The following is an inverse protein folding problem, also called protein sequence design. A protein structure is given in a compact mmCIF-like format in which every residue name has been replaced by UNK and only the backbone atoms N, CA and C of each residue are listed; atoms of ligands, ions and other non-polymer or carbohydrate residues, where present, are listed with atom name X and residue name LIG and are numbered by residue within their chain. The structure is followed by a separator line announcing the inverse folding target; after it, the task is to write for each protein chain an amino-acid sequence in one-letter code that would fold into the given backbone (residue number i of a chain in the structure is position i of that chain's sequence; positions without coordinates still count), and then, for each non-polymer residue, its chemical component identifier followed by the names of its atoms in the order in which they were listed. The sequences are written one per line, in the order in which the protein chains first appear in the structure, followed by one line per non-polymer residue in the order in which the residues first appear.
data_IF_309530833647
#
_entry.id   IF_309530833647
#
_cell.length_a   1.000
_cell.length_b   1.000
_cell.length_c   1.000
_cell.angle_alpha   90.00
_cell.angle_beta   90.00
_cell.angle_gamma   90.00
#
_symmetry.space_group_name_H-M   'P 1'
#
loop_
_entity.id
_entity.type
_entity.pdbx_description
1 polymer ?
#
# COMPACT_ATOMS: atom_id res chain seq x y z
N UNK A 1 6.22 -6.64 -0.17
CA UNK A 1 6.99 -7.69 -1.18
C UNK A 1 6.34 -8.76 -1.70
N UNK A 2 5.35 -9.58 -1.34
CA UNK A 2 4.83 -10.77 -2.37
C UNK A 2 3.28 -10.27 -2.37
N UNK A 3 3.00 -8.96 -2.67
CA UNK A 3 1.40 -8.66 -2.63
C UNK A 3 1.04 -9.04 -4.31
N UNK A 4 1.52 -8.97 -5.16
CA UNK A 4 1.84 -9.36 -6.43
C UNK A 4 2.15 -10.66 -7.13
N UNK A 5 2.52 -11.75 -6.29
CA UNK A 5 2.93 -13.09 -6.20
C UNK A 5 1.79 -14.20 -5.47
N UNK A 6 0.99 -14.68 -6.40
CA UNK A 6 -0.31 -15.49 -6.14
C UNK A 6 0.60 -16.86 -5.54
N UNK A 7 1.71 -17.18 -5.53
CA UNK A 7 1.87 -18.09 -5.13
C UNK A 7 2.71 -17.94 -3.64
N UNK A 8 2.44 -16.97 -2.92
CA UNK A 8 3.34 -16.88 -1.17
C UNK A 8 2.11 -16.52 -0.91
N UNK A 9 1.65 -17.05 0.05
CA UNK A 9 0.65 -16.51 1.28
C UNK A 9 1.30 -15.93 2.69
N UNK A 10 1.02 -14.83 3.09
CA UNK A 10 1.64 -14.38 4.48
C UNK A 10 0.29 -14.10 5.46
N UNK A 11 0.83 -14.40 6.46
CA UNK A 11 -0.21 -14.11 7.74
C UNK A 11 0.24 -13.88 8.91
N UNK A 12 -0.69 -13.09 9.77
CA UNK A 12 -0.02 -12.57 11.13
C UNK A 12 -0.57 -13.31 12.25
N UNK A 13 -0.48 -13.51 13.08
CA UNK A 13 -1.51 -14.35 14.37
C UNK A 13 -2.61 -15.34 13.78
N UNK A 14 -2.08 -15.71 12.73
CA UNK A 14 -3.04 -16.91 12.21
C UNK A 14 -2.76 -18.53 13.09
N UNK A 15 -3.49 -19.40 13.74
CA UNK A 15 -2.70 -20.32 14.19
C UNK A 15 -2.25 -21.14 13.31
N UNK A 16 -1.87 -22.17 12.95
CA UNK A 16 -1.04 -23.25 12.58
C UNK A 16 -1.05 -23.74 12.99
N UNK A 17 -2.35 -25.26 12.41
CA UNK A 17 -1.50 -26.87 12.87
C UNK A 17 -0.79 -27.40 12.40
N UNK A 18 0.61 -27.88 12.27
CA UNK A 18 1.27 -28.81 11.14
C UNK A 18 0.61 -30.61 11.12
N UNK A 19 -0.03 -31.00 11.90
CA UNK A 19 -0.95 -32.24 11.74
C UNK A 19 -2.09 -32.30 12.83
N UNK A 20 -3.07 -33.38 12.16
CA UNK A 20 -4.27 -33.32 12.70
C UNK A 20 -4.46 -33.56 14.25
N UNK A 21 -5.19 -33.86 14.58
CA UNK A 21 -5.46 -33.85 16.27
C UNK A 21 -5.17 -35.04 17.21
N UNK A 22 -5.57 -35.95 16.36
CA UNK A 22 -5.32 -37.42 16.27
C UNK A 22 -3.99 -37.77 16.06
N UNK A 23 -2.94 -37.50 15.00
CA UNK A 23 -1.54 -37.49 15.28
C UNK A 23 -0.79 -36.59 15.98
N UNK A 24 -1.30 -35.32 16.99
CA UNK A 24 -0.40 -34.50 17.47
C UNK A 24 0.07 -35.53 18.74
N UNK A 25 1.48 -34.87 18.84
CA UNK A 25 2.37 -35.95 19.72
C UNK A 25 2.14 -35.14 21.09
N UNK A 26 2.00 -35.69 22.32
CA UNK A 26 1.35 -35.72 23.38
C UNK A 26 2.70 -34.82 23.99
N UNK A 27 2.47 -34.04 24.90
CA UNK A 27 3.65 -32.91 25.51
C UNK A 27 3.95 -31.85 24.46
N UNK A 28 3.88 -31.65 23.11
CA UNK A 28 3.86 -31.29 22.33
C UNK A 28 2.77 -30.13 21.96
N UNK A 29 2.84 -28.69 22.25
CA UNK A 29 1.56 -28.06 21.77
C UNK A 29 0.61 -28.24 20.01
N UNK A 30 -0.41 -28.12 20.20
CA UNK A 30 -0.91 -28.78 18.70
C UNK A 30 -0.97 -27.81 18.01
N UNK A 31 -1.02 -26.28 18.27
CA UNK A 31 -0.69 -25.65 17.25
C UNK A 31 0.38 -23.80 17.79
N UNK A 32 0.50 -23.36 16.87
CA UNK A 32 1.31 -21.97 17.30
C UNK A 32 0.53 -20.93 15.96
N UNK A 33 0.47 -19.47 16.84
CA UNK A 33 0.17 -18.74 16.11
C UNK A 33 1.92 -17.38 16.26
N UNK A 34 2.36 -18.11 14.83
CA UNK A 34 3.20 -16.82 14.77
C UNK A 34 2.68 -15.56 14.22
N UNK A 35 3.68 -14.08 14.87
CA UNK A 35 3.13 -13.06 14.34
C UNK A 35 3.37 -12.52 13.04
N UNK A 36 4.36 -12.67 12.50
CA UNK A 36 4.46 -13.33 10.92
C UNK A 36 4.52 -14.83 10.96
N UNK A 37 3.87 -15.20 9.46
CA UNK A 37 4.74 -16.43 8.32
C UNK A 37 4.93 -16.45 7.29
N UNK A 38 5.48 -16.56 6.63
CA UNK A 38 5.74 -16.94 5.06
C UNK A 38 5.62 -18.20 4.70
N UNK A 39 4.81 -18.37 4.02
CA UNK A 39 4.64 -19.73 2.94
C UNK A 39 4.46 -19.85 1.35
N UNK A 40 5.36 -19.94 0.72
CA UNK A 40 5.87 -20.25 -0.54
C UNK A 40 5.28 -21.02 -1.20
N UNK A 41 5.07 -21.31 -2.69
CA UNK A 41 4.05 -22.21 -2.97
C UNK A 41 2.44 -22.41 -2.62
N UNK A 42 2.11 -21.37 -1.77
CA UNK A 42 0.62 -21.38 -1.49
C UNK A 42 -0.37 -20.38 -1.34
N UNK A 43 -1.01 -20.39 -1.90
CA UNK A 43 -2.34 -19.58 -2.94
C UNK A 43 -2.58 -18.21 -1.49
N UNK A 44 -2.80 -17.37 -1.88
CA UNK A 44 -3.75 -16.04 -1.57
C UNK A 44 -4.60 -16.79 -1.24
N UNK A 45 -5.49 -16.35 0.12
CA UNK A 45 -6.54 -16.72 0.54
C UNK A 45 -7.01 -16.37 1.55
N UNK A 46 -8.37 -16.38 2.22
CA UNK A 46 -8.69 -15.95 3.80
C UNK A 46 -8.44 -17.49 4.61
N UNK A 47 -8.26 -17.16 5.56
CA UNK A 47 -8.21 -18.61 6.16
C UNK A 47 -8.70 -18.34 7.95
N UNK A 48 -9.24 -18.49 8.53
CA UNK A 48 -9.51 -19.23 9.91
C UNK A 48 -8.27 -20.04 10.70
N UNK A 49 -7.80 -20.41 10.02
CA UNK A 49 -6.13 -20.84 10.83
C UNK A 49 -5.83 -21.67 9.32
N UNK A 50 -4.22 -22.06 9.38
CA UNK A 50 -3.52 -22.21 8.60
C UNK A 50 -3.06 -23.82 9.15
N UNK A 51 -3.60 -24.99 8.21
CA UNK A 51 -4.16 -26.64 8.44
C UNK A 51 -2.64 -26.97 7.64
N UNK A 52 -1.75 -27.33 7.79
CA UNK A 52 -0.65 -27.75 6.92
C UNK A 52 -0.88 -28.94 6.53
N UNK A 53 -1.64 -29.79 6.95
CA UNK A 53 -2.34 -30.96 6.37
C UNK A 53 -3.79 -31.06 5.29
N UNK A 54 -4.09 -29.59 5.43
CA UNK A 54 -5.16 -29.43 3.99
C UNK A 54 -4.02 -28.53 2.93
N UNK A 55 -2.65 -28.69 3.09
CA UNK A 55 -2.00 -27.15 2.55
C UNK A 55 -0.77 -27.59 1.81
N UNK A 56 -1.06 -29.44 1.37
CA UNK A 56 -0.44 -30.28 1.18
C UNK A 56 0.97 -30.60 1.45
N UNK A 57 0.82 -30.56 2.81
CA UNK A 57 1.86 -30.34 3.97
C UNK A 57 2.65 -29.53 3.82
N UNK A 58 2.57 -28.21 3.48
CA UNK A 58 3.49 -27.09 3.22
C UNK A 58 3.57 -26.30 4.89
N UNK A 59 4.66 -26.27 5.35
CA UNK A 59 4.99 -26.11 6.45
C UNK A 59 5.20 -24.11 6.00
N UNK A 60 4.81 -23.36 6.89
CA UNK A 60 5.45 -21.77 6.71
C UNK A 60 7.60 -21.92 6.86
N UNK A 61 7.41 -21.45 5.82
CA UNK A 61 9.38 -21.42 5.58
C UNK A 61 10.05 -20.18 6.33
N UNK A 62 9.16 -19.40 6.49
CA UNK A 62 9.24 -18.49 7.42
C UNK A 62 8.89 -17.91 8.05
N UNK A 63 9.41 -17.82 9.86
CA UNK A 63 8.61 -17.19 10.84
C UNK A 63 9.17 -16.16 11.38
N UNK A 64 8.21 -15.11 12.25
CA UNK A 64 8.89 -13.80 12.73
C UNK A 64 8.05 -14.04 14.27
N UNK A 65 8.42 -13.95 15.43
CA UNK A 65 7.77 -13.90 16.84
C UNK A 65 8.88 -12.10 16.68
N UNK A 66 8.20 -11.48 17.78
CA UNK A 66 8.02 -10.00 18.59
C UNK A 66 8.17 -10.32 19.96
N UNK A 67 8.74 -10.52 20.70
CA UNK A 67 9.20 -10.26 21.85
C UNK A 67 8.07 -9.05 22.90
N UNK A 68 7.09 -9.79 23.71
CA UNK A 68 6.61 -8.28 24.36
C UNK A 68 7.12 -8.98 26.36
N UNK A 69 6.91 -8.17 26.74
CA UNK A 69 7.30 -7.97 28.50
C UNK A 69 6.45 -9.20 29.00
N UNK A 70 5.59 -9.56 28.18
CA UNK A 70 4.88 -11.01 29.24
C UNK A 70 5.30 -12.12 28.66
N UNK A 71 6.71 -12.46 27.61
CA UNK A 71 6.89 -13.65 27.46
C UNK A 71 7.88 -14.22 28.08
N UNK A 72 7.53 -15.19 28.30
CA UNK A 72 8.82 -16.49 28.86
C UNK A 72 9.47 -16.76 28.30
N UNK A 73 10.75 -17.04 29.27
CA UNK A 73 11.64 -17.86 28.20
C UNK A 73 11.07 -19.39 27.98
N UNK A 74 10.30 -19.82 28.92
CA UNK A 74 10.30 -21.17 28.91
C UNK A 74 9.07 -21.14 27.43
N UNK A 75 8.15 -20.55 27.39
CA UNK A 75 7.28 -20.40 26.09
C UNK A 75 8.00 -19.87 25.25
N UNK A 76 8.78 -19.37 24.90
CA UNK A 76 9.92 -18.99 23.63
C UNK A 76 10.52 -19.97 23.06
N UNK A 77 11.43 -20.72 24.35
CA UNK A 77 11.94 -22.07 23.79
C UNK A 77 10.96 -22.99 23.35
N UNK A 78 9.53 -23.08 24.11
CA UNK A 78 8.58 -23.88 23.25
C UNK A 78 8.24 -23.89 22.05
N UNK A 79 8.38 -22.77 21.66
CA UNK A 79 8.26 -21.98 20.22
C UNK A 79 8.78 -22.60 19.44
N UNK A 80 10.70 -22.34 19.92
CA UNK A 80 11.29 -22.64 18.80
C UNK A 80 11.23 -24.01 18.71
N UNK A 81 11.26 -24.83 19.42
CA UNK A 81 11.11 -26.34 19.38
C UNK A 81 10.04 -26.75 18.70
N UNK A 82 8.84 -25.99 18.76
CA UNK A 82 7.76 -26.00 17.34
C UNK A 82 8.58 -26.02 15.80
N UNK A 83 8.77 -24.76 15.75
CA UNK A 83 9.06 -24.78 15.06
C UNK A 83 10.33 -25.39 14.06
N UNK A 84 11.36 -26.11 14.64
CA UNK A 84 12.18 -26.52 14.68
C UNK A 84 11.77 -27.85 14.09
N UNK A 85 10.77 -28.76 15.17
CA UNK A 85 10.22 -29.74 15.14
C UNK A 85 9.42 -29.87 13.55
N UNK A 86 8.84 -28.72 12.91
CA UNK A 86 7.89 -28.79 11.80
C UNK A 86 8.07 -27.98 10.97
N UNK A 87 9.41 -27.85 10.74
CA UNK A 87 10.28 -27.62 9.18
C UNK A 87 10.11 -26.17 8.99
N UNK A 88 10.35 -25.29 9.90
CA UNK A 88 10.35 -24.11 9.85
C UNK A 88 12.02 -23.55 9.22
N UNK A 89 12.04 -23.27 7.67
CA UNK A 89 13.40 -22.56 7.17
C UNK A 89 14.10 -21.22 7.71
N UNK A 90 13.25 -20.57 8.40
CA UNK A 90 14.31 -19.25 9.03
C UNK A 90 13.24 -18.52 10.13
N UNK A 91 13.93 -18.82 10.93
CA UNK A 91 13.37 -18.43 12.38
C UNK A 91 14.12 -17.03 12.93
N UNK A 92 13.06 -15.65 13.34
CA UNK A 92 13.33 -14.31 13.74
C UNK A 92 13.11 -13.98 15.02
N UNK A 93 13.56 -13.67 15.97
CA UNK A 93 13.31 -12.94 16.81
C UNK A 93 13.79 -11.69 17.19
N UNK A 94 12.21 -11.21 17.27
CA UNK A 94 13.03 -9.09 17.40
C UNK A 94 12.42 -8.87 18.99
N UNK A 95 13.91 -8.45 19.84
CA UNK A 95 13.28 -7.65 20.83
C UNK A 95 13.02 -6.40 20.95
N UNK A 96 11.97 -5.45 20.61
CA UNK A 96 11.60 -4.74 20.60
C UNK A 96 12.76 -3.11 22.12
N UNK A 97 12.16 -4.04 22.66
CA UNK A 97 12.84 -3.25 24.18
C UNK A 97 14.01 -2.85 24.05
N UNK A 98 15.35 -4.28 23.87
CA UNK A 98 16.60 -4.27 23.83
C UNK A 98 17.02 -3.53 22.05
N UNK A 99 16.19 -3.38 20.96
CA UNK A 99 16.31 -3.32 19.91
C UNK A 99 17.41 -4.54 19.35
N UNK A 100 17.22 -5.70 19.48
CA UNK A 100 17.74 -7.08 18.99
C UNK A 100 17.49 -8.01 18.61
N UNK A 101 17.85 -8.25 17.04
CA UNK A 101 17.46 -9.26 16.29
C UNK A 101 18.11 -10.39 16.64
N UNK A 102 17.54 -11.88 16.87
CA UNK A 102 17.96 -13.01 16.85
C UNK A 102 17.86 -13.78 15.67
N UNK A 103 18.59 -14.72 14.83
CA UNK A 103 17.90 -15.37 13.72
C UNK A 103 18.26 -16.90 13.72
N UNK A 104 17.67 -17.38 13.27
CA UNK A 104 18.51 -19.18 12.74
C UNK A 104 17.79 -19.80 11.41
N UNK A 105 19.04 -20.31 11.13
CA UNK A 105 18.57 -21.03 9.66
C UNK A 105 18.37 -22.61 9.84
N UNK A 106 17.15 -23.27 9.13
CA UNK A 106 17.77 -24.90 9.15
C UNK A 106 18.91 -25.34 8.52
N UNK A 107 19.63 -26.36 9.21
CA UNK A 107 20.52 -26.68 8.63
C UNK A 107 19.73 -28.62 9.38
N UNK A 108 20.03 -29.62 8.10
CA UNK A 108 19.66 -30.86 8.70
C UNK A 108 18.29 -31.00 9.59
N UNK A 109 17.62 -30.71 9.16
CA UNK A 109 16.08 -30.49 10.50
C UNK A 109 16.38 -29.57 11.86
N UNK A 110 17.62 -29.37 12.02
CA UNK A 110 17.99 -28.46 13.15
C UNK A 110 17.75 -26.53 12.99
N UNK A 111 17.51 -25.62 13.59
CA UNK A 111 17.63 -24.56 14.07
C UNK A 111 18.76 -23.92 14.62
N UNK A 112 19.51 -23.60 13.05
CA UNK A 112 21.08 -23.73 13.59
C UNK A 112 20.96 -21.76 13.74
N UNK A 113 21.54 -21.04 15.10
CA UNK A 113 21.62 -19.95 15.30
C UNK A 113 22.64 -18.69 14.33
N UNK A 114 22.34 -17.71 13.59
CA UNK A 114 23.19 -16.78 12.85
C UNK A 114 23.66 -16.36 14.03
N UNK A 115 24.84 -15.89 13.34
CA UNK A 115 26.01 -15.59 13.99
C UNK A 115 25.99 -13.47 14.20
N UNK A 116 25.72 -13.12 13.44
CA UNK A 116 25.77 -11.96 12.73
C UNK A 116 24.32 -11.69 12.37
N UNK A 117 22.83 -10.83 12.74
CA UNK A 117 22.06 -10.15 12.01
C UNK A 117 22.07 -8.86 11.27
N UNK A 118 23.29 -8.35 12.03
CA UNK A 118 23.07 -6.82 11.18
C UNK A 118 23.90 -7.06 9.70
N UNK A 119 23.18 -6.30 8.71
CA UNK A 119 23.41 -6.61 7.48
C UNK A 119 22.52 -7.99 7.23
N UNK A 120 22.39 -8.41 7.86
CA UNK A 120 21.71 -10.40 6.74
C UNK A 120 21.01 -9.96 6.54
N UNK A 121 21.08 -11.10 5.13
CA UNK A 121 20.00 -11.35 3.91
C UNK A 121 19.23 -12.20 4.40
N UNK A 122 18.14 -12.43 4.57
CA UNK A 122 17.47 -13.90 4.35
C UNK A 122 17.18 -14.46 3.28
N UNK A 123 17.71 -15.43 3.00
CA UNK A 123 17.55 -16.37 1.80
C UNK A 123 16.57 -16.29 1.19
N UNK A 124 15.27 -16.73 1.79
CA UNK A 124 14.01 -17.03 1.31
C UNK A 124 13.54 -15.64 1.35
N UNK A 125 13.39 -14.48 1.43
CA UNK A 125 12.83 -13.25 1.12
C UNK A 125 13.68 -12.41 0.49
N UNK A 126 14.99 -12.40 0.80
CA UNK A 126 15.85 -11.46 -0.06
C UNK A 126 15.88 -9.92 0.84
N UNK A 127 15.51 -10.12 2.06
CA UNK A 127 15.09 -9.00 2.71
C UNK A 127 16.44 -9.08 3.38
N UNK A 128 17.04 -7.64 3.61
CA UNK A 128 17.94 -7.34 4.42
C UNK A 128 17.09 -6.40 5.60
N UNK A 129 18.00 -6.96 7.15
CA UNK A 129 18.08 -6.67 8.22
C UNK A 129 18.95 -5.59 8.92
N UNK A 130 18.15 -4.49 9.21
CA UNK A 130 19.39 -3.69 10.40
C UNK A 130 19.09 -2.86 11.41
N UNK A 131 19.70 -3.01 12.79
CA UNK A 131 19.32 -2.71 13.77
C UNK A 131 19.74 -1.00 14.42
N UNK A 132 20.72 -0.43 13.40
CA UNK A 132 21.37 0.66 13.86
C UNK A 132 20.41 1.66 14.19
N UNK A 133 19.38 1.98 13.56
CA UNK A 133 18.50 3.40 13.20
C UNK A 133 17.64 3.18 14.80
N UNK A 134 18.43 2.10 15.84
CA UNK A 134 17.24 1.91 17.23
C UNK A 134 16.29 1.94 16.89
N UNK A 135 15.47 0.81 15.94
CA UNK A 135 14.79 0.03 15.69
C UNK A 135 14.94 -0.64 14.37
N UNK A 136 14.59 -2.17 14.75
CA UNK A 136 14.19 -2.87 12.86
C UNK A 136 13.74 -2.49 11.87
N UNK A 137 14.70 -2.03 11.25
CA UNK A 137 14.63 -1.46 9.97
C UNK A 137 14.66 -2.96 8.50
N UNK A 138 14.31 -3.03 7.88
CA UNK A 138 13.67 -4.45 6.86
C UNK A 138 13.76 -3.85 5.70
N UNK A 139 15.01 -3.51 5.04
CA UNK A 139 15.29 -3.36 3.54
C UNK A 139 14.87 -4.58 2.64
N UNK A 140 14.05 -4.28 1.25
CA UNK A 140 13.74 -4.85 0.34
C UNK A 140 14.50 -5.87 -0.43
N UNK A 141 14.49 -6.64 -1.04
CA UNK A 141 15.50 -6.65 -2.07
C UNK A 141 15.95 -6.21 -2.98
N UNK A 142 14.92 -4.73 -3.57
CA UNK A 142 15.20 -3.50 -4.16
C UNK A 142 16.33 -2.61 -3.46
N UNK A 143 16.25 -2.82 -2.24
CA UNK A 143 17.07 -2.18 -1.42
C UNK A 143 16.53 -0.70 -0.48
N UNK A 144 15.48 -0.64 -1.26
CA UNK A 144 14.06 0.51 -0.31
C UNK A 144 14.21 -0.21 1.06
N UNK A 145 13.92 0.65 1.95
CA UNK A 145 13.34 0.84 3.09
C UNK A 145 12.07 0.31 3.58
N UNK A 146 11.26 -0.62 3.85
CA UNK A 146 10.10 -0.97 4.23
C UNK A 146 9.27 0.26 5.60
N UNK A 147 8.60 1.01 4.45
CA UNK A 147 7.93 1.91 5.66
C UNK A 147 7.02 1.42 6.41
N UNK A 148 7.19 1.92 8.21
CA UNK A 148 5.94 1.96 9.07
C UNK A 148 4.67 1.80 8.53
N UNK A 149 3.56 1.21 9.04
CA UNK A 149 1.94 1.70 8.71
C UNK A 149 2.19 3.54 8.76
N UNK A 150 2.84 3.95 10.16
CA UNK A 150 2.44 5.03 10.15
C UNK A 150 2.83 6.14 9.03
N UNK A 151 4.24 5.57 8.95
CA UNK A 151 4.53 6.53 7.55
C UNK A 151 3.80 5.98 6.45
N UNK A 152 3.37 4.88 6.06
CA UNK A 152 2.61 4.75 4.61
C UNK A 152 1.27 5.85 5.29
N UNK A 153 0.87 5.47 6.45
CA UNK A 153 -0.89 6.18 6.76
C UNK A 153 -0.35 7.65 6.24
N UNK A 154 0.22 8.13 6.95
CA UNK A 154 1.05 9.86 6.59
C UNK A 154 0.94 10.46 5.34
N UNK A 155 1.98 9.30 4.58
CA UNK A 155 2.34 9.57 3.08
C UNK A 155 0.72 9.79 2.44
N UNK A 156 0.05 8.80 2.44
CA UNK A 156 -1.47 8.85 1.81
C UNK A 156 -2.58 9.53 2.10
N UNK A 157 -2.39 10.41 3.13
CA UNK A 157 -3.20 11.46 3.59
C UNK A 157 -2.61 12.69 3.15
N UNK A 158 -1.21 12.64 3.28
CA UNK A 158 -0.39 14.07 2.05
C UNK A 158 -0.95 13.90 0.78
N UNK A 159 -0.93 12.82 0.01
CA UNK A 159 -1.32 12.57 -1.37
C UNK A 159 -2.68 12.96 -1.13
N UNK A 160 -3.61 12.23 -0.42
CA UNK A 160 -5.11 12.70 -0.76
C UNK A 160 -4.92 14.33 -0.37
N UNK A 161 -4.68 14.66 0.43
CA UNK A 161 -4.61 16.22 0.75
C UNK A 161 -4.25 17.17 -0.95
N UNK A 162 -3.67 16.96 -0.95
CA UNK A 162 -2.55 17.65 -2.29
C UNK A 162 -3.72 16.95 -3.42
N UNK A 163 -4.26 15.96 -3.95
CA UNK A 163 -4.84 15.79 -4.46
C UNK A 163 -6.46 16.50 -4.96
N UNK A 164 -6.63 16.42 -3.13
CA UNK A 164 -8.04 17.29 -3.07
C UNK A 164 -7.89 18.89 -3.92
N UNK A 165 -6.19 19.50 -3.27
CA UNK A 165 -6.00 20.93 -3.41
C UNK A 165 -6.31 20.86 -5.02
N UNK A 166 -5.72 20.08 -5.52
CA UNK A 166 -5.96 19.98 -7.14
C UNK A 166 -6.90 20.07 -7.98
N UNK A 167 -7.81 19.54 -7.32
CA UNK A 167 -9.28 18.89 -7.95
C UNK A 167 -10.00 20.40 -7.52
N UNK A 168 -10.11 21.19 -6.35
CA UNK A 168 -10.38 22.68 -6.29
C UNK A 168 -10.14 23.75 -7.07
N UNK A 169 -9.18 23.27 -7.21
CA UNK A 169 -8.25 24.48 -8.14
C UNK A 169 -8.42 24.22 -9.85
N UNK A 170 -8.87 22.83 -10.27
CA UNK A 170 -8.95 22.71 -11.05
C UNK A 170 -10.69 23.21 -11.40
N UNK A 171 -11.21 22.85 -10.07
CA UNK A 171 -12.87 23.28 -10.31
C UNK A 171 -13.37 24.55 -10.50
N UNK A 172 -12.46 25.70 -9.69
CA UNK A 172 -12.33 27.17 -9.70
C UNK A 172 -11.74 27.68 -11.09
N UNK A 173 -10.91 26.89 -11.82
CA UNK A 173 -10.20 27.43 -12.97
C UNK A 173 -11.42 26.86 -14.31
N UNK A 174 -12.48 25.79 -13.76
CA UNK A 174 -13.54 25.24 -14.93
C UNK A 174 -14.77 26.45 -14.58
N UNK A 175 -14.66 26.56 -13.36
CA UNK A 175 -16.16 27.49 -13.29
C UNK A 175 -15.63 29.19 -14.08
N UNK A 176 -14.18 29.84 -13.46
CA UNK A 176 -13.94 30.78 -13.94
C UNK A 176 -14.26 30.88 -15.73
N UNK A 177 -13.44 29.91 -16.46
CA UNK A 177 -13.58 29.84 -17.82
C UNK A 177 -15.17 29.03 -18.12
N UNK A 178 -16.03 28.97 -17.25
CA UNK A 178 -17.26 28.88 -17.65
C UNK A 178 -17.96 30.40 -17.52
N UNK A 179 -17.84 30.93 -16.75
CA UNK A 179 -18.13 32.46 -16.69
C UNK A 179 -17.94 33.53 -17.44
N UNK A 180 -16.67 33.27 -18.15
CA UNK A 180 -16.19 34.03 -18.75
C UNK A 180 -16.69 33.75 -20.00
N UNK A 181 -16.78 32.06 -20.73
CA UNK A 181 -17.29 32.42 -22.32
C UNK A 181 -18.82 32.80 -22.00
N UNK A 182 -19.93 32.49 -20.40
CA UNK A 182 -21.42 33.21 -20.39
C UNK A 182 -21.02 34.30 -20.38
N UNK A 183 -20.24 35.42 -20.26
CA UNK A 183 -20.29 36.83 -20.42
C UNK A 183 -20.24 37.34 -22.26
N UNK A 184 -18.77 36.26 -22.33
CA UNK A 184 -18.56 36.78 -24.15
C UNK A 184 -19.74 36.45 -24.99
N UNK A 185 -20.60 34.98 -24.50
CA UNK A 185 -21.82 34.84 -25.35
C UNK A 185 -22.98 36.27 -24.98
N UNK A 186 -23.37 36.34 -23.88
CA UNK A 186 -24.12 37.30 -23.48
C UNK A 186 -23.65 38.32 -24.33
N UNK A 187 -22.21 39.04 -24.13
CA UNK A 187 -22.25 40.53 -25.18
C UNK A 187 -22.45 40.28 -26.18
N UNK A 188 -22.01 39.39 -26.82
CA UNK A 188 -21.90 39.10 -28.49
C UNK A 188 -23.26 38.66 -28.79
N UNK A 189 -24.78 38.35 -27.87
CA UNK A 189 -25.65 38.37 -28.03
C UNK A 189 -26.38 40.22 -27.88
N UNK A 190 -25.66 40.65 -26.91
CA UNK A 190 -26.55 41.97 -26.90
C UNK A 190 -26.31 42.89 -27.97
N UNK A 191 -24.76 42.91 -28.55
CA UNK A 191 -24.18 43.04 -30.19
C UNK A 191 -25.00 42.73 -31.12
N UNK A 192 -25.75 41.42 -30.87
CA UNK A 192 -26.40 41.72 -32.59
C UNK A 192 -27.79 41.94 -32.02
N UNK A 193 -28.19 41.89 -30.87
CA UNK A 193 -29.57 42.57 -30.46
C UNK A 193 -29.63 43.99 -31.17
N UNK A 194 -28.83 45.07 -30.55
CA UNK A 194 -28.36 46.18 -30.98
C UNK A 194 -28.82 46.21 -32.61
N UNK A 195 -28.22 45.34 -33.65
CA UNK A 195 -27.48 45.71 -34.70
C UNK A 195 -29.13 46.51 -34.94
N UNK A 196 -30.63 45.64 -35.55
CA UNK A 196 -32.25 46.20 -35.78
C UNK A 196 -32.21 47.36 -35.20
N UNK A 197 -31.82 47.94 -34.17
CA UNK A 197 -32.22 48.99 -33.23
C UNK A 197 -31.65 50.06 -33.60
N UNK A 198 -30.24 49.81 -33.72
CA UNK A 198 -29.61 50.81 -35.04
C UNK A 198 -29.37 51.20 -36.28
N UNK A 199 -30.08 50.34 -36.66
CA UNK A 199 -30.44 50.67 -38.62
C UNK A 199 -31.68 51.05 -38.22
N UNK A 200 -32.68 50.88 -37.05
CA UNK A 200 -33.94 51.14 -37.37
C UNK A 200 -34.37 52.91 -36.75
N UNK A 201 -32.88 53.36 -36.12
CA UNK A 201 -32.58 54.70 -35.54
C UNK A 201 -32.10 55.60 -36.87
N UNK A 202 -31.43 55.06 -37.92
CA UNK A 202 -31.73 55.53 -39.33
C UNK A 202 -29.80 55.68 -39.56
N UNK A 203 -28.55 54.96 -38.96
CA UNK A 203 -27.49 54.57 -39.25
C UNK A 203 -27.54 53.62 -40.27
N UNK A 204 -26.44 53.89 -40.77
CA UNK A 204 -25.70 52.70 -41.95
C UNK A 204 -25.49 51.38 -41.62
N UNK A 205 -25.61 50.39 -42.03
CA UNK A 205 -24.67 49.35 -42.18
C UNK A 205 -23.09 49.78 -41.63
N UNK A 206 -22.14 50.25 -42.12
CA UNK A 206 -21.02 50.78 -41.69
C UNK A 206 -20.75 51.33 -40.97
N UNK A 207 -21.67 52.27 -40.26
CA UNK A 207 -21.82 53.27 -38.98
C UNK A 207 -22.27 52.62 -37.91
N UNK A 208 -23.48 51.48 -38.24
CA UNK A 208 -23.63 50.31 -36.95
C UNK A 208 -22.02 49.04 -36.78
N UNK A 209 -21.65 48.95 -37.89
CA UNK A 209 -19.97 47.57 -37.79
C UNK A 209 -19.09 48.28 -36.91
N UNK A 210 -18.45 49.77 -37.17
CA UNK A 210 -17.76 50.50 -36.29
C UNK A 210 -18.46 50.55 -35.66
N UNK A 211 -19.78 50.79 -34.94
CA UNK A 211 -20.20 51.68 -33.39
C UNK A 211 -20.40 50.09 -32.26
N UNK A 212 -20.48 48.78 -33.20
CA UNK A 212 -20.04 47.61 -32.29
C UNK A 212 -19.02 46.78 -32.64
N UNK A 213 -18.40 47.41 -33.30
CA UNK A 213 -17.11 46.64 -33.36
C UNK A 213 -17.00 45.33 -34.08
N UNK A 214 -18.59 45.19 -35.67
CA UNK A 214 -18.65 44.30 -35.98
C UNK A 214 -17.85 44.78 -37.71
N UNK A 215 -17.93 43.21 -38.58
CA UNK A 215 -17.74 43.57 -39.96
C UNK A 215 -19.06 43.80 -40.25
N UNK A 216 -18.72 44.68 -41.85
CA UNK A 216 -20.08 44.58 -42.38
C UNK A 216 -20.30 43.64 -42.46
N UNK A 217 -19.69 42.39 -43.31
CA UNK A 217 -20.56 41.05 -42.65
C UNK A 217 -21.36 40.36 -42.07
N UNK A 218 -20.98 40.68 -40.73
CA UNK A 218 -21.79 40.16 -40.02
C UNK A 218 -23.04 40.62 -39.27
N UNK A 219 -22.84 42.53 -39.64
CA UNK A 219 -24.00 43.44 -39.61
C UNK A 219 -25.26 42.25 -40.68
N UNK A 220 -24.87 42.38 -41.89
CA UNK A 220 -25.49 42.40 -43.18
C UNK A 220 -25.96 40.59 -42.86
N UNK A 221 -25.19 39.61 -41.96
CA UNK A 221 -26.03 38.18 -41.97
C UNK A 221 -27.08 38.83 -40.78
N UNK A 222 -27.11 39.13 -39.84
CA UNK A 222 -28.34 39.52 -39.30
C UNK A 222 -29.25 40.88 -39.44
N UNK A 223 -29.08 41.14 -40.38
CA UNK A 223 -30.17 41.97 -41.30
C UNK A 223 -31.41 41.04 -42.04
#
# INVERSE_FOLDING_TARGET
LFADDPNVFVAGDLLWYPVEAVEAVEGVAKSQAPDVMVVFGRPKGDRRSYKQFQEEGIAPQVVFEILSKSNTEAEMLAKFKFYERYGVEEYYLYDPALNLLKGWLQQNKQLISIGNMEGWISPKLGCRFETTGGSLEVYRPDGQRMETYVETSKRAEQESQRAQQEAQRAEQESQRAEQEAQRAEQEAQARRDAIPRLLGLGLSVEQVAAALGLSVEEVNQNF
#
